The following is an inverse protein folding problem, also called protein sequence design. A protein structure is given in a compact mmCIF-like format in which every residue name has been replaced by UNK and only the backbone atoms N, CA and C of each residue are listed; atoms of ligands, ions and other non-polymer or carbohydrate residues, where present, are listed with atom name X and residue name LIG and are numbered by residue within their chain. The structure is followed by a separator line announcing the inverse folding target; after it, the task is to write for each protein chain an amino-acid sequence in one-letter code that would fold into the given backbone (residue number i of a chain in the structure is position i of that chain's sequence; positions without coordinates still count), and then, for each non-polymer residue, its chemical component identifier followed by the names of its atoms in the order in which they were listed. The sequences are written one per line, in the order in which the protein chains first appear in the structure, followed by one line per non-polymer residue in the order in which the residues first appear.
data_IF_040885536143
#
_entry.id   IF_040885536143
#
_cell.length_a   1.000
_cell.length_b   1.000
_cell.length_c   1.000
_cell.angle_alpha   90.00
_cell.angle_beta   90.00
_cell.angle_gamma   90.00
#
_symmetry.space_group_name_H-M   'P 1'
#
loop_
_entity.id
_entity.type
_entity.pdbx_description
1 polymer ?
#
# COMPACT_ATOMS: atom_id res chain seq x y z
N UNK A 1 -22.33 41.43 30.89
CA UNK A 1 -22.21 40.74 30.15
C UNK A 1 -21.46 40.77 29.68
N UNK A 2 -20.49 41.80 29.35
CA UNK A 2 -19.43 42.09 28.23
C UNK A 2 -18.40 41.41 28.80
N UNK A 3 -18.17 40.96 29.92
CA UNK A 3 -16.60 40.13 30.68
C UNK A 3 -16.79 38.80 30.13
N UNK A 4 -17.91 38.16 30.04
CA UNK A 4 -18.42 36.88 30.00
C UNK A 4 -17.90 36.31 28.42
N UNK A 5 -18.14 37.66 27.51
CA UNK A 5 -17.44 37.02 26.07
C UNK A 5 -16.35 36.87 25.73
N UNK A 6 -15.98 37.86 26.41
CA UNK A 6 -13.62 37.77 26.04
C UNK A 6 -13.42 36.53 26.76
N UNK A 7 -13.57 36.02 28.21
CA UNK A 7 -13.04 34.84 28.48
C UNK A 7 -13.95 33.35 27.47
N UNK A 8 -14.81 33.69 27.13
CA UNK A 8 -15.36 32.69 25.70
C UNK A 8 -14.26 32.60 24.49
N UNK A 9 -13.92 33.56 23.88
CA UNK A 9 -12.91 33.78 22.88
C UNK A 9 -11.44 33.45 23.17
N UNK A 10 -11.23 33.98 24.60
CA UNK A 10 -9.49 33.34 24.95
C UNK A 10 -9.77 31.80 24.83
N UNK A 11 -10.78 30.87 25.24
CA UNK A 11 -10.78 29.67 25.57
C UNK A 11 -11.08 28.87 24.01
N UNK A 12 -11.58 29.64 23.23
CA UNK A 12 -11.55 29.04 21.68
C UNK A 12 -10.06 29.07 21.15
N UNK A 13 -9.49 30.23 21.28
CA UNK A 13 -8.12 30.55 20.97
C UNK A 13 -7.40 29.71 21.48
N UNK A 14 -7.13 29.07 22.79
CA UNK A 14 -6.61 28.43 22.99
C UNK A 14 -6.45 26.98 22.87
N UNK A 15 -7.94 26.48 22.45
CA UNK A 15 -8.28 25.38 22.03
C UNK A 15 -8.06 25.04 20.62
N UNK A 16 -7.47 25.98 20.04
CA UNK A 16 -7.04 26.33 18.73
C UNK A 16 -5.37 26.19 18.51
N UNK A 17 -4.87 26.72 19.48
CA UNK A 17 -3.49 26.72 19.79
C UNK A 17 -3.01 25.08 20.53
N UNK A 18 -3.98 24.30 20.91
CA UNK A 18 -3.55 23.04 21.42
C UNK A 18 -3.40 21.94 20.05
N UNK A 19 -3.91 22.38 19.26
CA UNK A 19 -3.89 21.16 17.76
C UNK A 19 -2.55 21.37 17.35
N UNK A 20 -1.42 21.74 17.93
CA UNK A 20 -0.26 21.23 17.78
C UNK A 20 -0.62 19.87 17.11
N UNK A 21 -0.31 20.52 15.52
CA UNK A 21 0.15 18.84 14.54
C UNK A 21 0.38 18.01 15.48
N UNK A 22 0.42 17.36 15.94
CA UNK A 22 0.72 16.19 16.68
C UNK A 22 1.29 15.16 15.27
N UNK A 23 2.38 15.51 14.85
CA UNK A 23 2.95 14.69 13.69
C UNK A 23 3.27 13.54 13.36
N UNK A 24 1.78 12.77 13.98
CA UNK A 24 1.55 10.74 14.15
C UNK A 24 2.63 10.40 12.76
N UNK A 25 3.80 10.02 13.52
CA UNK A 25 4.96 9.26 12.57
C UNK A 25 3.90 8.41 12.03
N UNK A 26 4.25 8.05 10.69
CA UNK A 26 3.44 6.61 9.88
C UNK A 26 4.08 5.76 10.99
N UNK A 27 3.31 4.06 10.83
CA UNK A 27 3.10 3.01 11.04
C UNK A 27 4.24 2.31 10.24
N UNK A 28 4.35 2.62 9.32
CA UNK A 28 5.23 2.06 8.08
C UNK A 28 5.70 2.91 6.78
N UNK A 29 6.71 2.71 6.60
CA UNK A 29 7.14 3.53 4.75
C UNK A 29 7.59 2.12 4.13
N UNK A 30 7.35 3.02 3.10
CA UNK A 30 7.28 1.81 1.48
C UNK A 30 8.14 2.45 0.78
N UNK A 31 8.93 2.00 0.40
CA UNK A 31 9.50 2.33 -1.05
C UNK A 31 9.76 1.45 -2.24
N UNK A 32 8.57 2.12 -3.33
CA UNK A 32 8.33 1.60 -4.80
C UNK A 32 9.67 1.88 -5.57
N UNK A 33 10.36 1.17 -6.19
CA UNK A 33 11.41 1.22 -7.19
C UNK A 33 11.63 0.33 -8.52
N UNK A 34 11.74 1.12 -9.54
CA UNK A 34 12.11 0.03 -10.94
C UNK A 34 13.31 0.83 -11.41
N UNK A 35 14.51 -0.14 -11.96
CA UNK A 35 15.56 0.06 -12.17
C UNK A 35 15.65 -0.22 -13.52
N UNK A 36 15.71 0.46 -14.83
CA UNK A 36 15.77 0.07 -16.25
C UNK A 36 17.62 -0.56 -16.53
N UNK A 37 18.00 -1.12 -15.65
CA UNK A 37 19.47 -1.48 -15.84
C UNK A 37 20.49 -0.42 -15.62
N UNK A 38 20.11 0.53 -15.50
CA UNK A 38 21.52 1.89 -15.63
C UNK A 38 21.24 3.29 -14.74
N UNK A 39 20.05 3.12 -14.80
CA UNK A 39 19.12 4.29 -14.01
C UNK A 39 17.89 3.84 -13.27
N UNK A 40 17.74 4.37 -12.14
CA UNK A 40 16.41 4.65 -11.91
C UNK A 40 15.39 4.99 -12.53
N UNK A 41 14.15 4.31 -13.32
CA UNK A 41 13.54 4.39 -14.04
C UNK A 41 12.21 4.85 -13.46
N UNK A 42 11.98 4.41 -12.12
CA UNK A 42 10.92 4.96 -11.81
C UNK A 42 11.29 4.95 -9.85
N UNK A 43 11.03 6.04 -8.79
CA UNK A 43 10.96 5.70 -7.70
C UNK A 43 9.60 6.49 -7.13
N UNK A 44 9.21 5.62 -5.63
CA UNK A 44 7.93 6.24 -5.21
C UNK A 44 8.02 5.99 -3.35
N UNK A 45 7.48 6.78 -2.65
CA UNK A 45 7.71 6.74 -1.71
C UNK A 45 6.41 6.78 -0.67
N UNK A 46 5.21 5.73 -0.21
CA UNK A 46 4.41 5.95 0.52
C UNK A 46 4.54 5.68 2.24
N UNK A 47 3.69 6.28 3.01
CA UNK A 47 3.37 6.56 4.37
C UNK A 47 1.94 5.51 4.16
N UNK A 48 2.12 4.75 5.69
CA UNK A 48 0.93 3.61 5.95
C UNK A 48 1.01 4.13 7.84
N UNK A 49 -0.06 4.83 7.95
CA UNK A 49 -1.14 5.20 8.95
C UNK A 49 -2.63 5.20 9.59
N UNK A 50 -2.42 4.15 10.43
CA UNK A 50 -3.53 3.79 10.55
C UNK A 50 -4.01 2.57 9.43
N UNK A 51 -5.04 3.70 9.22
CA UNK A 51 -5.89 2.60 7.78
C UNK A 51 -5.81 3.72 6.64
N UNK A 52 -4.85 4.31 6.38
CA UNK A 52 -4.66 5.09 5.12
C UNK A 52 -3.24 4.75 4.42
N UNK A 53 -3.35 4.54 3.07
CA UNK A 53 -1.70 4.86 2.47
C UNK A 53 -2.18 6.36 1.95
N UNK A 54 -0.74 7.21 1.74
CA UNK A 54 -0.53 8.39 1.20
C UNK A 54 0.71 8.17 0.92
N UNK A 55 1.19 8.91 -0.44
CA UNK A 55 2.22 8.99 -1.11
C UNK A 55 3.03 10.12 -0.28
N UNK A 56 3.87 9.74 -0.18
CA UNK A 56 5.11 10.97 0.80
C UNK A 56 6.23 11.41 -0.16
N UNK A 57 6.78 12.93 0.10
CA UNK A 57 8.06 13.20 -1.13
C UNK A 57 9.25 12.26 -0.51
N UNK A 58 10.57 11.95 -1.51
CA UNK A 58 11.47 11.21 -0.93
C UNK A 58 12.46 12.63 -0.21
N UNK A 59 12.40 13.49 0.00
CA UNK A 59 12.89 14.08 1.14
C UNK A 59 12.22 13.55 2.40
N UNK A 60 10.92 13.21 2.87
CA UNK A 60 10.10 13.37 4.14
C UNK A 60 10.67 11.65 4.29
N UNK A 61 10.45 10.44 3.31
CA UNK A 61 11.29 9.43 3.43
C UNK A 61 12.74 9.38 3.60
N UNK A 62 13.21 9.99 3.47
CA UNK A 62 14.78 10.43 3.77
C UNK A 62 15.16 10.22 5.10
N UNK A 63 14.63 11.95 5.39
CA UNK A 63 14.25 12.24 6.70
C UNK A 63 13.69 11.03 7.99
N UNK A 64 13.11 10.43 8.24
CA UNK A 64 12.49 9.42 8.84
C UNK A 64 13.23 8.55 8.33
N UNK A 65 13.41 8.15 7.38
CA UNK A 65 14.33 6.68 7.32
C UNK A 65 16.09 6.95 7.84
N UNK A 66 16.78 7.81 7.01
CA UNK A 66 18.17 8.24 7.37
C UNK A 66 18.61 8.77 8.25
N UNK A 67 17.49 9.29 9.31
CA UNK A 67 17.73 10.17 10.34
C UNK A 67 18.89 9.43 11.39
N UNK A 68 19.93 9.88 12.19
CA UNK A 68 20.40 9.31 13.66
C UNK A 68 19.80 8.75 14.50
N UNK A 69 18.50 9.15 14.48
CA UNK A 69 17.74 9.18 15.61
C UNK A 69 16.48 8.65 14.95
N UNK A 70 16.37 7.89 13.83
CA UNK A 70 15.74 7.03 13.01
C UNK A 70 14.78 5.95 13.95
N UNK A 71 13.25 5.87 14.17
CA UNK A 71 12.86 4.86 14.95
C UNK A 71 12.39 3.70 13.60
N UNK A 72 12.64 3.85 12.84
CA UNK A 72 12.82 2.88 11.58
C UNK A 72 12.91 1.88 11.69
N UNK A 73 12.81 0.77 11.18
CA UNK A 73 13.47 -0.51 10.45
C UNK A 73 13.54 -1.26 9.49
N UNK A 74 13.73 -1.28 9.16
CA UNK A 74 13.27 -2.42 7.73
C UNK A 74 12.71 -3.53 7.99
N UNK A 75 11.88 -4.15 7.78
CA UNK A 75 11.62 -5.26 7.83
C UNK A 75 11.38 -6.38 6.68
N UNK A 76 11.15 -7.36 6.82
CA UNK A 76 10.87 -8.35 5.61
C UNK A 76 9.67 -8.75 5.09
N UNK A 77 9.09 -8.72 4.30
CA UNK A 77 8.12 -9.17 3.72
C UNK A 77 8.08 -10.24 2.37
N UNK A 78 6.70 -10.73 2.83
CA UNK A 78 6.72 -12.11 2.32
C UNK A 78 5.89 -12.04 0.54
N UNK A 79 6.00 -12.75 -0.43
CA UNK A 79 5.80 -12.35 -1.75
C UNK A 79 5.11 -13.43 -2.11
N UNK A 80 4.25 -13.55 -3.11
CA UNK A 80 3.11 -15.01 -3.49
C UNK A 80 2.92 -13.94 -5.48
N UNK A 81 3.06 -15.15 -6.13
CA UNK A 81 3.23 -14.48 -7.41
C UNK A 81 2.42 -15.64 -7.91
N UNK A 82 1.43 -15.04 -8.64
CA UNK A 82 0.18 -15.83 -9.67
C UNK A 82 0.40 -15.27 -10.80
N UNK A 83 0.49 -16.76 -12.04
CA UNK A 83 0.19 -16.38 -13.48
C UNK A 83 -1.40 -16.77 -13.43
N UNK A 84 -2.47 -15.75 -13.67
CA UNK A 84 -4.19 -16.58 -13.71
C UNK A 84 -4.52 -15.96 -15.32
N UNK A 85 -5.35 -17.16 -15.96
CA UNK A 85 -6.33 -17.21 -16.75
C UNK A 85 -7.33 -16.19 -16.45
N UNK A 86 -7.95 -15.31 -16.60
CA UNK A 86 -9.18 -14.36 -16.44
C UNK A 86 -10.24 -14.67 -17.16
N UNK A 87 -11.64 -14.88 -16.80
CA UNK A 87 -12.61 -15.26 -17.92
C UNK A 87 -13.60 -14.02 -17.67
N UNK A 88 -13.62 -12.95 -17.13
CA UNK A 88 -14.28 -11.90 -16.74
C UNK A 88 -14.75 -10.96 -15.42
N UNK A 89 -15.26 -10.83 -15.30
CA UNK A 89 -15.88 -10.06 -13.83
C UNK A 89 -15.85 -10.68 -12.41
N UNK A 90 -15.91 -12.60 -12.77
CA UNK A 90 -15.96 -13.54 -11.73
C UNK A 90 -14.77 -14.05 -11.28
N UNK A 91 -14.40 -13.29 -10.41
CA UNK A 91 -12.50 -13.92 -10.11
C UNK A 91 -12.45 -15.69 -9.51
N UNK A 92 -13.88 -16.22 -8.77
CA UNK A 92 -14.25 -18.01 -9.04
C UNK A 92 -14.15 -18.53 -9.70
N UNK A 93 -14.51 -17.93 -11.36
CA UNK A 93 -14.29 -18.35 -12.60
C UNK A 93 -12.97 -18.68 -13.34
N UNK A 94 -11.92 -17.87 -12.88
CA UNK A 94 -10.52 -17.20 -13.17
C UNK A 94 -9.69 -18.97 -12.87
N UNK A 95 -9.00 -19.44 -13.64
CA UNK A 95 -7.71 -20.31 -13.19
C UNK A 95 -6.50 -19.74 -12.58
N UNK A 96 -5.93 -21.05 -11.82
CA UNK A 96 -4.83 -19.90 -10.96
C UNK A 96 -3.68 -20.82 -11.12
N UNK A 97 -2.62 -20.05 -11.49
CA UNK A 97 -1.10 -20.85 -11.82
C UNK A 97 -0.41 -20.22 -10.48
N UNK A 98 -0.06 -20.65 -9.31
CA UNK A 98 0.92 -19.89 -8.86
C UNK A 98 2.30 -20.35 -8.65
N UNK A 99 3.54 -19.77 -8.73
CA UNK A 99 4.89 -19.31 -8.84
C UNK A 99 5.61 -20.58 -8.53
N UNK A 100 6.25 -21.49 -8.86
CA UNK A 100 7.03 -22.63 -8.14
C UNK A 100 7.98 -22.42 -7.14
N UNK A 101 8.28 -21.08 -7.43
CA UNK A 101 9.59 -20.45 -6.93
C UNK A 101 8.84 -19.69 -5.75
N UNK A 102 8.19 -19.66 -5.36
CA UNK A 102 7.39 -18.72 -3.85
C UNK A 102 7.52 -19.88 -2.76
N UNK A 103 8.27 -19.49 -1.70
CA UNK A 103 8.53 -20.24 -0.56
C UNK A 103 7.45 -21.40 -0.31
N UNK A 104 6.19 -20.60 0.30
CA UNK A 104 4.89 -21.01 0.31
C UNK A 104 4.15 -21.24 -0.20
N UNK A 105 3.31 -22.01 -0.20
CA UNK A 105 1.52 -22.02 -0.56
C UNK A 105 1.02 -21.08 -0.08
N UNK A 106 -0.03 -20.02 -1.29
CA UNK A 106 -0.70 -19.15 -0.43
C UNK A 106 -2.35 -20.27 -0.83
N UNK A 107 -2.91 -19.56 -0.15
CA UNK A 107 -4.66 -19.50 -0.44
C UNK A 107 -5.33 -19.20 -1.47
N UNK A 108 -5.50 -19.98 -2.41
CA UNK A 108 -6.50 -19.43 -3.69
C UNK A 108 -7.96 -18.95 -3.14
N UNK A 109 -8.62 -19.66 -1.85
CA UNK A 109 -9.75 -18.94 -1.91
C UNK A 109 -9.90 -17.75 -1.06
N UNK A 110 -8.83 -17.50 -0.38
CA UNK A 110 -8.51 -15.89 -0.34
C UNK A 110 -8.36 -15.37 -1.17
N UNK A 111 -7.36 -15.58 -1.68
CA UNK A 111 -6.93 -14.95 -2.95
C UNK A 111 -8.59 -14.42 -4.45
N UNK A 112 -9.38 -15.36 -4.12
CA UNK A 112 -10.20 -14.93 -4.24
C UNK A 112 -11.37 -13.98 -4.17
N UNK A 113 -11.04 -13.78 -3.08
CA UNK A 113 -12.37 -13.35 -2.12
C UNK A 113 -11.36 -12.04 -1.89
N UNK A 114 -10.03 -11.49 -2.17
CA UNK A 114 -9.36 -10.39 -1.85
C UNK A 114 -9.56 -9.91 -3.52
N UNK A 115 -9.77 -10.52 -4.84
CA UNK A 115 -9.87 -9.57 -5.83
C UNK A 115 -11.28 -9.87 -5.99
N UNK A 116 -12.29 -10.26 -5.77
CA UNK A 116 -13.57 -9.68 -5.87
C UNK A 116 -14.29 -8.11 -5.01
N UNK A 117 -13.04 -7.84 -4.27
CA UNK A 117 -13.37 -6.52 -3.53
C UNK A 117 -12.60 -5.57 -4.40
N UNK A 118 -11.42 -6.25 -5.31
CA UNK A 118 -11.01 -5.32 -6.42
C UNK A 118 -11.97 -4.99 -7.77
N UNK A 119 -13.28 -5.79 -7.95
CA UNK A 119 -14.03 -5.38 -8.84
C UNK A 119 -13.73 -5.10 -10.16
N UNK A 120 -12.74 -6.50 -10.47
CA UNK A 120 -11.98 -6.07 -11.92
C UNK A 120 -12.36 -6.80 -13.23
N UNK A 121 -12.55 -6.61 -13.96
CA UNK A 121 -13.30 -7.00 -15.00
C UNK A 121 -12.32 -7.37 -16.19
N UNK A 122 -11.31 -8.24 -16.47
CA UNK A 122 -10.32 -8.80 -16.86
C UNK A 122 -10.65 -10.14 -18.15
N UNK A 123 -9.94 -10.03 -18.61
CA UNK A 123 -9.96 -11.43 -19.85
C UNK A 123 -8.31 -11.20 -20.54
N UNK A 124 -8.38 -13.00 -20.25
CA UNK A 124 -6.77 -13.67 -20.80
C UNK A 124 -5.83 -13.23 -19.95
N UNK A 125 -4.70 -13.25 -19.87
CA UNK A 125 -3.63 -13.08 -19.10
C UNK A 125 -3.04 -12.03 -17.91
N UNK A 126 -3.48 -12.73 -16.48
CA UNK A 126 -3.61 -11.79 -15.14
C UNK A 126 -2.34 -12.71 -14.61
N UNK A 127 -1.56 -11.48 -14.00
CA UNK A 127 -0.13 -11.49 -13.66
C UNK A 127 -0.55 -10.85 -11.67
N UNK A 128 -0.43 -11.44 -10.91
CA UNK A 128 -1.19 -11.46 -9.92
C UNK A 128 0.07 -11.32 -8.37
N UNK A 129 0.32 -10.46 -7.95
CA UNK A 129 1.85 -10.29 -6.87
C UNK A 129 0.67 -10.06 -5.71
N UNK A 130 1.47 -10.89 -4.77
CA UNK A 130 0.84 -10.51 -3.31
C UNK A 130 2.29 -10.12 -1.99
N UNK A 131 2.08 -9.37 -1.18
CA UNK A 131 3.13 -9.09 -0.56
C UNK A 131 2.51 -8.46 0.67
N UNK A 132 2.96 -9.48 1.97
CA UNK A 132 2.50 -9.60 3.00
C UNK A 132 3.63 -9.39 3.93
N UNK A 133 2.95 -8.43 5.08
CA UNK A 133 4.20 -8.25 5.98
C UNK A 133 3.35 -7.26 7.67
N UNK A 134 4.12 -8.05 8.46
CA UNK A 134 2.40 -7.76 9.89
C UNK A 134 0.73 -8.32 9.32
N UNK A 135 -0.01 -7.58 9.95
CA UNK A 135 -0.99 -7.12 9.59
C UNK A 135 -1.65 -6.94 8.04
N UNK A 136 -0.74 -6.35 7.29
CA UNK A 136 -0.68 -5.89 6.36
C UNK A 136 -0.88 -6.75 4.74
N UNK A 137 -1.71 -6.59 3.80
CA UNK A 137 -1.79 -7.37 2.59
C UNK A 137 -1.50 -6.68 1.68
N UNK A 138 -0.62 -6.39 0.34
CA UNK A 138 -1.38 -5.47 -0.78
C UNK A 138 -1.01 -6.14 -1.88
N UNK A 139 -1.90 -6.34 -2.48
CA UNK A 139 -2.15 -6.79 -4.24
C UNK A 139 -2.35 -6.14 -4.78
N UNK A 140 -1.59 -6.36 -6.10
CA UNK A 140 -1.46 -5.85 -7.77
C UNK A 140 -1.77 -7.14 -8.71
N UNK A 141 -2.67 -6.61 -9.38
CA UNK A 141 -3.25 -7.36 -10.35
C UNK A 141 -2.99 -6.30 -11.71
N UNK A 142 -2.51 -7.28 -12.64
CA UNK A 142 -1.68 -6.50 -14.09
C UNK A 142 -2.55 -7.67 -15.17
N UNK A 143 -3.28 -6.51 -15.60
CA UNK A 143 -3.75 -7.44 -16.69
C UNK A 143 -2.95 -7.07 -18.10
N UNK A 144 -2.63 -8.42 -18.86
CA UNK A 144 -1.43 -8.52 -20.02
C UNK A 144 -1.96 -9.05 -21.47
N UNK A 145 -1.07 -8.82 -22.38
CA UNK A 145 -1.25 -9.05 -23.11
C UNK A 145 0.03 -9.71 -24.08
N UNK A 146 0.27 -10.76 -23.90
CA UNK A 146 1.55 -11.64 -23.84
C UNK A 146 2.69 -10.99 -22.70
N UNK A 147 3.59 -9.95 -23.26
CA UNK A 147 4.24 -9.23 -21.96
C UNK A 147 4.21 -7.39 -22.44
N UNK A 148 2.75 -7.25 -22.41
CA UNK A 148 2.54 -5.94 -22.56
C UNK A 148 1.75 -5.77 -21.56
N UNK A 149 1.99 -5.11 -20.30
CA UNK A 149 0.95 -4.06 -19.34
C UNK A 149 -0.27 -3.40 -20.09
N UNK A 150 -1.55 -3.73 -20.05
CA UNK A 150 -2.62 -3.71 -20.70
C UNK A 150 -3.60 -2.27 -19.56
N UNK A 151 -3.11 -3.11 -18.02
CA UNK A 151 -3.72 -2.27 -17.12
C UNK A 151 -3.41 -3.21 -15.92
N UNK A 152 -3.31 -1.98 -14.42
CA UNK A 152 -2.67 -2.34 -13.46
C UNK A 152 -3.42 -2.04 -12.33
N UNK A 153 -4.15 -2.89 -11.29
CA UNK A 153 -5.09 -2.33 -9.95
C UNK A 153 -4.19 -2.54 -8.82
N UNK A 154 -4.46 -1.91 -7.76
CA UNK A 154 -4.05 -2.37 -6.84
C UNK A 154 -5.14 -2.32 -5.42
N UNK A 155 -4.87 -2.99 -4.20
CA UNK A 155 -5.74 -2.98 -3.34
C UNK A 155 -4.44 -3.30 -2.10
N UNK A 156 -4.73 -2.68 -0.92
CA UNK A 156 -3.99 -2.88 0.39
C UNK A 156 -5.38 -3.42 1.78
N UNK A 157 -4.66 -4.29 2.39
CA UNK A 157 -5.51 -4.63 3.27
C UNK A 157 -4.64 -4.12 4.67
N UNK A 158 -5.32 -3.98 5.42
CA UNK A 158 -4.73 -4.26 6.62
C UNK A 158 -5.76 -5.25 7.87
N UNK A 159 -5.36 -6.71 8.62
CA UNK A 159 -6.59 -7.56 8.83
C UNK A 159 -7.52 -7.86 8.38
N UNK A 160 -7.09 -7.74 6.88
CA UNK A 160 -8.41 -8.47 5.97
C UNK A 160 -9.63 -7.23 5.91
N UNK A 161 -9.15 -6.43 5.63
CA UNK A 161 -10.41 -5.01 5.94
C UNK A 161 -9.38 -4.30 5.01
N UNK A 162 -10.27 -3.70 3.71
CA UNK A 162 -9.53 -2.55 2.71
C UNK A 162 -9.14 -1.58 3.30
N UNK A 163 -7.95 -0.76 3.26
CA UNK A 163 -7.37 0.41 3.79
C UNK A 163 -8.90 1.33 2.56
N UNK A 164 -8.57 2.99 3.26
CA UNK A 164 -8.78 3.80 2.42
C UNK A 164 -8.28 4.06 1.78
N UNK A 165 -8.41 4.71 0.16
CA UNK A 165 -8.15 5.25 -0.89
C UNK A 165 -6.46 4.10 -1.32
N UNK A 166 -6.69 3.14 -1.29
CA UNK A 166 -5.80 2.00 -1.29
C UNK A 166 -5.46 2.03 -3.05
N UNK A 167 -7.12 2.04 -4.04
CA UNK A 167 -7.35 2.35 -5.17
C UNK A 167 -6.36 3.56 -6.19
N UNK A 168 -6.02 4.48 -5.41
CA UNK A 168 -6.06 5.92 -5.90
C UNK A 168 -4.64 5.65 -5.72
N UNK A 169 -3.56 4.46 -5.24
CA UNK A 169 -2.06 4.60 -4.90
C UNK A 169 -1.39 3.85 -6.15
N UNK A 170 -0.54 4.28 -6.68
CA UNK A 170 -0.01 3.04 -8.11
C UNK A 170 1.45 2.46 -6.80
N UNK A 171 1.35 1.33 -6.60
CA UNK A 171 2.39 0.78 -5.52
C UNK A 171 2.88 -0.01 -6.67
N UNK A 172 3.51 0.26 -7.88
CA UNK A 172 4.11 -0.29 -8.52
C UNK A 172 5.79 -0.58 -7.85
N UNK A 173 5.94 -1.96 -8.14
CA UNK A 173 7.49 -2.66 -8.13
C UNK A 173 7.99 -1.85 -6.47
N UNK A 174 7.54 -2.58 -5.39
CA UNK A 174 7.38 -2.51 -4.20
C UNK A 174 9.02 -2.75 -3.78
N UNK A 175 9.59 -2.04 -2.64
CA UNK A 175 10.96 -2.52 -2.59
C UNK A 175 11.61 -2.75 -1.12
N UNK A 176 11.14 -1.97 -0.62
CA UNK A 176 11.68 -1.75 0.85
C UNK A 176 10.31 -1.59 1.67
N UNK A 177 10.03 -2.32 2.83
CA UNK A 177 9.42 -1.75 4.02
C UNK A 177 10.00 -1.56 5.25
N UNK A 178 9.89 -0.89 6.08
CA UNK A 178 10.14 0.15 7.60
C UNK A 178 8.97 0.17 8.17
N UNK A 179 9.13 -0.42 9.49
CA UNK A 179 8.31 -0.37 10.41
C UNK A 179 8.67 0.81 11.49
N UNK A 180 7.76 1.47 12.17
CA UNK A 180 8.58 2.50 12.96
C UNK A 180 8.26 1.45 14.53
N UNK A 181 9.23 1.84 15.27
CA UNK A 181 9.61 1.09 16.40
C UNK A 181 8.70 1.75 17.74
#
# INVERSE_FOLDING_TARGET
MRKLIYSLCLLCIVCMAFTSCVSIEPDYLIKAKSDNGFITAYQAHFAIEGNSITEISAHQYEDLTLGADSNYRMISADTYSFDINAAGSNPAEWEYVQNEYDKTSYDVQTLIEDLKQMKLAYTGTVYVLITTFDEYKIIEAANLDGNTLIDDSYIIFRNNVKLENSDAVKLNQLSRFYKHK
#
